data_IF_284033935787
#
_entry.id   IF_284033935787
#
_cell.length_a   1.000
_cell.length_b   1.000
_cell.length_c   1.000
_cell.angle_alpha   90.00
_cell.angle_beta   90.00
_cell.angle_gamma   90.00
#
_symmetry.space_group_name_H-M   'P 1'
#
loop_
_entity.id
_entity.type
_entity.pdbx_description
1 polymer ?
#
# COMPACT_ATOMS: atom_id res chain seq x y z
N UNK A 1 4.85 12.19 -24.56
CA UNK A 1 5.10 10.28 -25.27
C UNK A 1 4.91 9.66 -23.76
N UNK A 2 5.46 9.10 -22.89
CA UNK A 2 5.21 8.11 -21.66
C UNK A 2 4.66 8.58 -20.86
N UNK A 3 3.73 10.47 -20.42
CA UNK A 3 2.55 10.33 -19.82
C UNK A 3 1.66 9.79 -20.33
N UNK A 4 0.57 9.55 -18.87
CA UNK A 4 -0.88 9.21 -19.58
C UNK A 4 -1.67 10.14 -19.84
N UNK A 5 -2.13 10.09 -21.13
CA UNK A 5 -3.34 11.01 -22.00
C UNK A 5 -4.29 10.03 -22.24
N UNK A 6 -5.35 10.91 -22.87
CA UNK A 6 -6.18 10.12 -24.15
C UNK A 6 -5.12 10.13 -25.64
N UNK A 7 -4.22 9.99 -25.84
CA UNK A 7 -3.63 10.46 -27.05
C UNK A 7 -2.46 8.86 -27.17
N UNK A 8 -2.38 8.77 -25.37
CA UNK A 8 -1.32 8.05 -25.06
C UNK A 8 -1.87 6.58 -23.96
N UNK A 9 -2.48 5.87 -24.48
CA UNK A 9 -3.27 5.07 -23.61
C UNK A 9 -1.68 3.77 -23.16
N UNK A 10 -1.11 3.55 -23.73
CA UNK A 10 0.36 2.88 -23.14
C UNK A 10 0.77 3.94 -21.61
N UNK A 11 0.73 5.20 -21.41
CA UNK A 11 0.85 5.84 -19.82
C UNK A 11 0.65 4.69 -19.03
N UNK A 12 -0.75 4.16 -19.47
CA UNK A 12 -1.33 3.13 -18.07
C UNK A 12 0.00 2.24 -17.21
N UNK A 13 1.01 2.06 -18.42
CA UNK A 13 2.07 1.67 -18.02
C UNK A 13 3.78 1.82 -17.25
N UNK A 14 3.36 3.13 -18.70
CA UNK A 14 4.52 4.00 -18.25
C UNK A 14 4.46 5.19 -17.60
N UNK A 15 3.51 5.74 -17.37
CA UNK A 15 3.07 6.97 -16.35
C UNK A 15 4.06 7.15 -15.01
N UNK A 16 3.78 5.37 -14.16
CA UNK A 16 4.47 5.29 -13.07
C UNK A 16 6.30 5.52 -12.88
N UNK A 17 6.92 5.63 -13.99
CA UNK A 17 8.27 5.93 -14.43
C UNK A 17 8.40 7.33 -14.54
N UNK A 18 7.59 8.62 -14.79
CA UNK A 18 8.26 9.81 -15.25
C UNK A 18 7.51 9.80 -14.37
N UNK A 19 7.93 11.20 -14.34
CA UNK A 19 7.99 12.71 -13.25
C UNK A 19 8.17 13.89 -14.14
N UNK A 20 7.25 14.94 -13.45
CA UNK A 20 7.56 16.54 -13.50
C UNK A 20 8.95 17.04 -13.53
N UNK A 21 9.34 16.68 -12.56
CA UNK A 21 10.42 16.78 -11.84
C UNK A 21 11.30 16.51 -11.31
N UNK A 22 12.24 16.58 -10.37
CA UNK A 22 13.45 15.74 -9.80
C UNK A 22 12.61 15.82 -8.45
N UNK A 23 12.28 16.80 -7.95
CA UNK A 23 11.43 16.83 -6.29
C UNK A 23 10.23 15.64 -6.33
N UNK A 24 9.21 15.98 -7.73
CA UNK A 24 8.12 15.13 -7.92
C UNK A 24 9.25 13.68 -7.45
N UNK A 25 9.94 13.61 -8.06
CA UNK A 25 10.83 11.95 -8.20
C UNK A 25 10.87 11.53 -6.67
N UNK A 26 12.36 12.33 -6.39
CA UNK A 26 13.05 12.14 -5.36
C UNK A 26 11.50 11.98 -3.78
N UNK A 27 10.31 12.93 -3.97
CA UNK A 27 9.32 12.77 -3.11
C UNK A 27 8.71 11.09 -2.90
N UNK A 28 8.45 10.70 -4.58
CA UNK A 28 7.35 9.74 -4.76
C UNK A 28 8.44 8.76 -4.42
N UNK A 29 9.69 8.75 -4.70
CA UNK A 29 10.62 7.68 -4.43
C UNK A 29 10.95 7.16 -2.59
N UNK A 30 10.95 8.13 -2.02
CA UNK A 30 11.59 8.21 -0.77
C UNK A 30 9.84 7.85 -0.23
N UNK A 31 9.01 8.83 -0.64
CA UNK A 31 7.66 7.86 0.31
C UNK A 31 7.56 6.52 0.08
N UNK A 32 7.66 5.46 -1.37
CA UNK A 32 7.52 4.01 -1.36
C UNK A 32 8.69 3.97 -0.69
N UNK A 33 9.93 4.03 -0.70
CA UNK A 33 11.04 3.02 0.16
C UNK A 33 10.74 3.52 1.51
N UNK A 34 10.09 4.34 2.34
CA UNK A 34 9.88 4.38 3.59
C UNK A 34 8.56 4.10 4.03
N UNK A 35 7.58 3.56 3.42
CA UNK A 35 6.22 2.88 3.44
C UNK A 35 6.89 0.98 3.15
N UNK A 36 7.65 1.18 2.29
CA UNK A 36 8.29 -0.48 2.19
C UNK A 36 9.15 -1.06 3.12
N UNK A 37 9.67 0.01 3.80
CA UNK A 37 10.64 -0.10 4.92
C UNK A 37 9.71 -0.72 5.80
N UNK A 38 8.73 0.10 6.46
CA UNK A 38 8.25 -0.05 7.51
C UNK A 38 6.94 -1.41 7.29
N UNK A 39 7.10 -1.47 6.00
CA UNK A 39 5.95 -3.13 5.88
C UNK A 39 6.58 -4.36 6.05
N UNK A 40 8.28 -4.27 5.96
CA UNK A 40 9.46 -5.05 6.27
C UNK A 40 9.46 -5.16 7.69
N UNK A 41 9.41 -3.75 8.01
CA UNK A 41 9.71 -3.99 10.01
C UNK A 41 8.30 -4.60 10.28
N UNK A 42 7.26 -4.75 9.86
CA UNK A 42 6.06 -5.01 10.47
C UNK A 42 6.09 -6.68 9.97
N UNK A 43 6.85 -7.46 9.18
CA UNK A 43 6.87 -8.55 9.03
C UNK A 43 8.47 -8.87 9.48
N UNK A 44 9.00 -8.65 9.50
CA UNK A 44 10.21 -9.11 10.42
C UNK A 44 10.08 -9.77 11.41
N UNK A 45 9.59 -10.23 12.16
CA UNK A 45 9.59 -11.11 13.42
C UNK A 45 9.02 -12.96 12.55
N UNK A 46 8.29 -12.65 11.59
CA UNK A 46 7.76 -14.06 10.99
C UNK A 46 8.74 -14.82 10.32
N UNK A 47 8.82 -16.10 10.42
CA UNK A 47 9.47 -17.25 9.86
C UNK A 47 9.67 -16.52 8.12
N UNK A 48 10.77 -16.95 7.51
CA UNK A 48 11.10 -16.95 6.89
C UNK A 48 10.73 -17.20 5.18
N UNK A 49 9.24 -18.09 5.27
CA UNK A 49 8.45 -18.28 4.48
C UNK A 49 7.29 -17.95 4.03
N UNK A 50 7.01 -17.48 5.65
CA UNK A 50 6.12 -16.25 5.79
C UNK A 50 6.70 -15.10 5.27
N UNK A 51 7.30 -15.10 5.44
CA UNK A 51 7.99 -13.36 4.82
C UNK A 51 8.16 -13.12 3.23
N UNK A 52 8.46 -14.21 2.95
CA UNK A 52 8.69 -14.51 1.27
C UNK A 52 7.11 -14.76 0.57
N UNK A 53 5.91 -15.34 1.07
CA UNK A 53 4.93 -15.41 0.70
C UNK A 53 4.24 -13.89 1.25
N UNK A 54 4.37 -12.69 1.91
CA UNK A 54 4.21 -11.90 2.10
C UNK A 54 4.75 -10.86 1.01
N UNK A 55 5.98 -10.60 1.13
CA UNK A 55 6.62 -10.52 -0.20
C UNK A 55 6.26 -10.61 -1.37
N UNK A 56 6.03 -11.64 -2.00
CA UNK A 56 5.16 -12.14 -2.99
C UNK A 56 4.01 -11.08 -3.04
N UNK A 57 3.10 -11.18 -2.14
CA UNK A 57 1.59 -10.69 -1.98
C UNK A 57 1.91 -9.23 -1.92
N UNK A 58 2.62 -8.55 -1.56
CA UNK A 58 3.62 -7.03 -1.27
C UNK A 58 3.31 -6.98 -2.84
N UNK A 59 4.19 -7.39 -3.57
CA UNK A 59 5.33 -7.27 -4.88
C UNK A 59 3.91 -7.02 -5.72
N UNK A 60 3.12 -8.54 -5.77
CA UNK A 60 1.84 -8.42 -7.05
C UNK A 60 0.54 -7.31 -6.34
N UNK A 61 0.42 -6.58 -4.92
CA UNK A 61 -0.51 -5.62 -5.32
C UNK A 61 0.26 -4.44 -5.08
N UNK A 62 0.82 -4.22 -5.15
CA UNK A 62 1.70 -2.91 -5.91
C UNK A 62 1.78 -2.83 -7.21
N UNK A 63 2.13 -3.62 -7.86
CA UNK A 63 1.90 -3.85 -9.23
C UNK A 63 0.51 -3.51 -9.80
N UNK A 64 -0.45 -4.44 -9.34
CA UNK A 64 -1.97 -4.41 -9.17
C UNK A 64 -2.82 -3.27 -9.24
N UNK A 65 -2.12 -2.68 -7.92
CA UNK A 65 -2.47 -1.64 -7.47
C UNK A 65 -2.26 -0.24 -8.48
N UNK A 66 -0.96 -0.09 -8.83
CA UNK A 66 -0.34 0.47 -9.65
C UNK A 66 -0.69 1.26 -10.80
N UNK A 67 -1.27 -0.10 -11.57
CA UNK A 67 -1.74 -0.37 -13.00
C UNK A 67 -3.21 0.06 -12.37
N UNK A 68 -3.79 -0.37 -11.98
CA UNK A 68 -5.51 -0.10 -11.36
C UNK A 68 -5.41 1.56 -11.36
N UNK A 69 -4.68 2.30 -10.68
CA UNK A 69 -4.46 3.68 -10.25
C UNK A 69 -4.92 4.17 -12.07
N UNK A 70 -3.67 4.24 -12.56
CA UNK A 70 -3.74 4.43 -13.75
C UNK A 70 -4.70 4.17 -15.07
N UNK A 71 -5.37 2.82 -14.71
CA UNK A 71 -6.09 2.51 -15.80
C UNK A 71 -7.52 3.58 -15.26
N UNK A 72 -8.08 3.91 -13.84
CA UNK A 72 -9.29 4.52 -13.70
C UNK A 72 -8.73 5.77 -14.16
N UNK A 73 -7.92 6.65 -13.65
CA UNK A 73 -7.17 7.90 -14.66
C UNK A 73 -7.63 8.01 -15.35
N UNK A 74 -7.08 7.02 -16.53
CA UNK A 74 -7.27 7.10 -17.65
C UNK A 74 -8.48 6.66 -18.48
N UNK A 75 -9.43 6.03 -17.73
CA UNK A 75 -11.02 6.13 -18.17
C UNK A 75 -11.64 7.52 -17.32
N UNK A 76 -11.43 8.12 -16.54
CA UNK A 76 -11.93 9.01 -16.32
C UNK A 76 -11.35 10.36 -17.48
N UNK A 77 -10.20 10.57 -17.85
CA UNK A 77 -9.83 11.32 -18.94
C UNK A 77 -10.41 11.32 -20.48
N UNK A 78 -10.77 10.09 -20.37
CA UNK A 78 -11.21 9.71 -21.28
C UNK A 78 -12.77 10.10 -22.18
N UNK A 79 -13.66 9.34 -20.72
CA UNK A 79 -14.93 10.15 -20.43
C UNK A 79 -15.23 11.63 -20.71
N UNK A 80 -14.15 12.09 -19.72
CA UNK A 80 -14.29 13.73 -19.45
C UNK A 80 -14.15 14.49 -20.59
N UNK A 81 -13.51 13.88 -21.34
CA UNK A 81 -12.55 14.37 -22.65
C UNK A 81 -11.37 15.63 -21.80
N UNK A 82 -10.83 15.40 -20.79
CA UNK A 82 -9.48 16.34 -20.25
C UNK A 82 -8.28 16.17 -20.96
N UNK A 83 -7.81 17.24 -21.77
CA UNK A 83 -6.54 17.75 -21.91
C UNK A 83 -5.51 17.35 -21.41
N UNK A 84 -5.29 17.38 -20.26
CA UNK A 84 -4.57 17.04 -19.30
C UNK A 84 -3.88 15.85 -19.46
N UNK A 85 -2.58 16.10 -18.81
CA UNK A 85 -1.34 14.32 -19.06
C UNK A 85 -1.13 14.29 -17.21
N UNK A 86 -1.10 13.07 -16.85
CA UNK A 86 -1.18 12.50 -15.64
C UNK A 86 0.59 11.70 -15.58
N UNK A 87 1.24 12.55 -14.78
CA UNK A 87 2.40 10.98 -14.24
C UNK A 87 2.87 10.93 -13.09
N UNK A 88 3.59 10.45 -12.44
CA UNK A 88 4.30 10.03 -11.54
C UNK A 88 3.91 8.43 -10.65
N UNK A 89 4.60 8.12 -9.36
CA UNK A 89 4.07 6.73 -9.01
C UNK A 89 3.48 7.37 -7.71
N UNK A 90 3.31 8.32 -7.27
CA UNK A 90 2.60 8.23 -5.70
C UNK A 90 1.08 7.73 -5.81
N UNK A 91 0.20 7.28 -6.24
CA UNK A 91 -0.13 6.60 -6.59
C UNK A 91 0.17 4.71 -6.04
N UNK A 92 1.44 4.57 -6.64
CA UNK A 92 1.36 3.73 -5.72
C UNK A 92 2.63 3.59 -4.25
N UNK A 93 2.66 5.00 -4.33
CA UNK A 93 3.16 4.94 -2.74
C UNK A 93 2.06 5.11 -1.55
N UNK A 94 1.24 5.48 -2.31
CA UNK A 94 -0.46 5.35 -1.46
C UNK A 94 -0.81 3.81 -1.40
N UNK A 95 -0.67 3.11 -2.14
CA UNK A 95 -0.64 1.71 -2.30
C UNK A 95 -0.21 1.29 -1.18
N UNK A 96 0.97 1.35 -1.18
CA UNK A 96 2.07 0.97 -0.38
C UNK A 96 1.31 1.25 0.90
N UNK A 97 1.18 2.05 1.38
CA UNK A 97 0.66 3.24 2.48
C UNK A 97 -0.86 2.11 2.91
N UNK A 98 -1.40 1.82 1.65
CA UNK A 98 -2.91 0.80 2.04
C UNK A 98 -2.35 -0.65 2.31
N UNK A 99 -1.64 -0.67 1.86
CA UNK A 99 -0.80 -2.62 2.72
C UNK A 99 -0.11 -2.12 3.72
N UNK A 100 0.41 -1.94 4.35
CA UNK A 100 0.92 -1.48 5.49
C UNK A 100 -0.29 -0.65 6.43
N UNK A 101 -1.14 -0.70 5.83
CA UNK A 101 -2.63 -0.20 7.05
C UNK A 101 -2.69 -1.50 7.43
N UNK A 102 -3.47 -2.57 6.31
CA UNK A 102 -3.60 -3.83 6.54
C UNK A 102 -2.67 -4.88 7.12
N UNK A 103 -1.47 -4.66 7.13
CA UNK A 103 -0.75 -5.72 7.72
C UNK A 103 -0.50 -5.53 8.94
N UNK A 104 -0.71 -4.09 9.61
CA UNK A 104 -1.06 -3.38 10.47
C UNK A 104 -2.08 -3.76 11.42
N UNK A 105 -3.17 -4.05 11.06
CA UNK A 105 -4.52 -4.78 11.27
C UNK A 105 -3.99 -6.21 11.54
N UNK A 106 -3.73 -6.60 10.22
CA UNK A 106 -3.59 -8.26 10.68
C UNK A 106 -2.67 -8.83 11.82
N UNK A 107 -1.89 -7.93 11.97
CA UNK A 107 -0.50 -8.46 12.70
C UNK A 107 -1.15 -8.47 14.37
N UNK A 108 -1.78 -6.90 14.63
CA UNK A 108 -2.52 -6.22 15.83
C UNK A 108 -3.58 -7.69 16.24
N UNK A 109 -4.50 -8.20 15.18
CA UNK A 109 -4.82 -9.38 15.34
C UNK A 109 -4.32 -10.70 15.91
N UNK A 110 -3.50 -10.93 14.90
CA UNK A 110 -2.89 -12.39 15.43
C UNK A 110 -2.36 -12.46 16.35
N UNK A 111 -1.33 -11.20 17.08
CA UNK A 111 -0.39 -10.58 18.18
C UNK A 111 -1.97 -10.92 19.14
N UNK A 112 -2.89 -10.26 19.46
CA UNK A 112 -4.27 -10.38 20.11
C UNK A 112 -4.56 -11.69 20.37
N UNK A 113 -4.73 -12.46 19.46
CA UNK A 113 -5.18 -14.00 19.54
C UNK A 113 -4.29 -14.56 20.05
N UNK A 114 -2.53 -15.01 19.54
CA UNK A 114 -1.55 -15.19 20.19
C UNK A 114 -1.51 -15.30 21.77
N UNK A 115 -1.94 -14.08 21.92
CA UNK A 115 -2.01 -13.29 23.67
C UNK A 115 -2.74 -13.67 24.51
N UNK A 116 -3.77 -14.18 23.88
CA UNK A 116 -4.96 -14.91 24.69
C UNK A 116 -4.66 -16.12 24.63
N UNK A 117 -4.06 -17.06 23.42
CA UNK A 117 -3.72 -18.55 23.31
C UNK A 117 -2.57 -19.14 24.57
N UNK A 118 -1.77 -18.27 24.54
CA UNK A 118 -0.38 -18.35 25.12
C UNK A 118 0.24 -16.85 26.31
N UNK A 119 -0.51 -17.42 27.56
CA UNK A 119 -0.38 -16.31 28.34
C UNK A 119 0.67 -15.84 28.84
N UNK A 120 1.90 -16.87 28.92
CA UNK A 120 3.08 -16.44 29.54
C UNK A 120 3.86 -15.69 28.14
N UNK A 121 3.40 -15.80 27.23
CA UNK A 121 4.32 -14.95 25.96
C UNK A 121 3.50 -13.36 25.92
N UNK A 122 2.74 -13.02 26.34
CA UNK A 122 1.48 -11.66 26.64
C UNK A 122 2.80 -10.41 26.31
N UNK A 123 3.68 -10.50 27.28
CA UNK A 123 5.01 -9.11 27.00
C UNK A 123 5.49 -9.28 25.76
N UNK A 124 6.27 -10.34 25.67
CA UNK A 124 6.91 -10.51 24.06
C UNK A 124 5.97 -10.20 23.02
N UNK A 125 4.87 -10.73 22.53
CA UNK A 125 3.77 -10.59 21.86
C UNK A 125 3.57 -8.55 21.97
N UNK A 126 3.30 -8.54 23.00
CA UNK A 126 2.95 -6.76 22.76
C UNK A 126 4.61 -6.07 22.35
N UNK A 127 4.97 -6.14 22.66
CA UNK A 127 6.66 -6.03 21.99
C UNK A 127 6.25 -5.92 20.45
N UNK A 128 6.29 -7.36 20.45
CA UNK A 128 5.91 -7.70 18.64
C UNK A 128 5.34 -6.67 18.25
N UNK A 129 3.72 -6.95 18.40
CA UNK A 129 2.74 -6.48 17.93
C UNK A 129 3.11 -4.24 18.40
N UNK A 130 3.43 -4.00 19.19
CA UNK A 130 3.59 -2.52 19.06
C UNK A 130 4.02 -1.54 17.95
N UNK A 131 5.03 -2.03 16.46
CA UNK A 131 5.12 -1.00 15.81
C UNK A 131 3.92 -1.50 14.81
N UNK A 132 2.79 -2.20 14.81
CA UNK A 132 1.83 -2.30 14.03
C UNK A 132 0.43 -1.66 14.58
N UNK A 133 0.52 -1.67 15.99
CA UNK A 133 -0.38 -0.32 16.65
C UNK A 133 -0.03 1.03 16.62
N UNK A 134 1.06 1.12 16.80
CA UNK A 134 1.70 2.29 16.46
C UNK A 134 1.19 2.57 15.17
N UNK A 135 1.57 2.33 14.20
CA UNK A 135 1.09 2.71 12.36
C UNK A 135 -0.02 2.77 12.50
N UNK A 136 -1.37 1.69 12.86
CA UNK A 136 -2.93 2.27 13.18
C UNK A 136 -3.29 3.20 13.80
N UNK A 137 -2.68 3.52 15.32
CA UNK A 137 -2.92 4.43 15.54
C UNK A 137 -2.93 5.90 14.51
N UNK A 138 -1.55 6.03 14.64
CA UNK A 138 -0.90 7.10 13.34
C UNK A 138 -1.89 7.48 12.36
N UNK A 139 -2.07 5.85 11.33
CA UNK A 139 -2.64 5.94 10.20
C UNK A 139 -3.89 6.24 10.21
N UNK A 140 -4.74 6.05 11.31
CA UNK A 140 -5.75 6.08 12.02
C UNK A 140 -5.89 7.69 12.11
N UNK A 141 -5.37 8.12 13.16
CA UNK A 141 -5.57 9.61 13.75
C UNK A 141 -5.78 10.57 12.41
N UNK A 142 -4.62 10.40 11.71
CA UNK A 142 -4.69 11.10 10.34
C UNK A 142 -5.56 11.22 9.05
N UNK A 143 -5.81 9.40 9.02
CA UNK A 143 -7.23 9.42 7.91
C UNK A 143 -8.37 10.25 8.32
N UNK A 144 -8.61 9.73 9.48
CA UNK A 144 -10.20 10.09 10.21
C UNK A 144 -10.35 11.71 10.64
N UNK A 145 -9.07 12.32 11.43
CA UNK A 145 -9.25 13.55 11.72
C UNK A 145 -7.92 14.88 10.76
N UNK A 146 -7.56 14.19 10.14
CA UNK A 146 -6.73 14.87 9.21
C UNK A 146 -6.33 14.71 8.00
N UNK A 147 -7.49 14.32 6.93
CA UNK A 147 -7.67 13.63 5.55
C UNK A 147 -6.89 14.31 4.52
N UNK A 148 -6.83 15.39 4.48
CA UNK A 148 -6.50 16.77 3.52
C UNK A 148 -4.84 16.65 3.98
N UNK A 149 -4.00 16.05 4.96
CA UNK A 149 -2.99 15.76 5.43
C UNK A 149 -2.34 14.27 5.19
N UNK A 150 -3.57 13.45 5.39
CA UNK A 150 -3.23 12.47 4.68
C UNK A 150 -3.01 11.46 3.51
N UNK A 151 -4.07 12.77 2.82
CA UNK A 151 -3.64 12.52 1.38
C UNK A 151 -3.36 13.38 0.33
N UNK A 152 -2.38 14.44 1.28
CA UNK A 152 -1.03 15.37 0.96
C UNK A 152 -1.94 16.62 -0.40
N UNK A 153 -3.10 16.71 0.54
CA UNK A 153 -3.92 17.67 -0.79
C UNK A 153 -3.33 18.80 -1.11
N UNK A 154 -2.68 19.02 -2.21
CA UNK A 154 -1.73 20.27 -2.74
C UNK A 154 -2.05 20.68 -4.24
N UNK A 155 -2.11 22.00 -5.24
CA UNK A 155 -2.71 22.43 -6.14
C UNK A 155 -2.11 21.52 -7.11
N UNK A 156 -1.04 20.95 -7.30
CA UNK A 156 -0.15 20.34 -7.95
C UNK A 156 -0.48 18.23 -7.84
N UNK A 157 -1.14 18.60 -6.56
CA UNK A 157 -0.95 16.76 -6.38
C UNK A 157 -2.74 15.98 -7.20
N UNK A 158 -2.21 14.70 -7.48
CA UNK A 158 -3.38 13.92 -7.79
C UNK A 158 -3.83 13.19 -6.89
N UNK A 159 -4.73 14.02 -5.80
CA UNK A 159 -5.10 13.60 -4.89
C UNK A 159 -6.49 12.25 -5.50
N UNK A 160 -6.58 12.54 -6.29
CA UNK A 160 -7.33 10.86 -6.47
C UNK A 160 -6.59 9.86 -6.69
N UNK A 161 -5.76 9.77 -7.57
CA UNK A 161 -4.57 8.87 -7.27
C UNK A 161 -4.15 8.51 -6.09
N UNK A 162 -4.11 9.30 -5.21
CA UNK A 162 -3.62 9.04 -3.71
C UNK A 162 -4.52 7.87 -3.08
N UNK A 163 -5.59 8.54 -2.89
CA UNK A 163 -6.65 7.95 -2.78
C UNK A 163 -7.52 6.89 -3.72
N UNK A 164 -7.64 6.50 -4.39
CA UNK A 164 -7.63 5.47 -5.13
C UNK A 164 -6.45 4.14 -4.68
N UNK A 165 -4.98 4.85 -5.40
CA UNK A 165 -3.98 3.90 -4.49
C UNK A 165 -3.85 3.59 -3.32
N UNK A 166 -4.40 3.85 -2.05
CA UNK A 166 -4.63 3.54 -1.06
C UNK A 166 -5.67 2.76 -1.05
N UNK A 167 -6.91 2.78 -1.02
CA UNK A 167 -8.03 1.84 -1.26
C UNK A 167 -7.42 0.14 -2.34
N UNK A 168 -7.21 0.55 -3.34
CA UNK A 168 -6.46 -0.48 -4.14
C UNK A 168 -5.25 -1.56 -3.54
N UNK A 169 -4.67 -0.52 -2.83
CA UNK A 169 -3.82 -1.00 -1.79
C UNK A 169 -3.68 -2.04 -0.82
N UNK A 170 -5.07 -1.46 -0.41
CA UNK A 170 -5.83 -2.02 1.37
C UNK A 170 -6.79 -3.26 0.56
N UNK A 171 -7.80 -2.89 -0.77
CA UNK A 171 -8.29 -4.07 -0.84
C UNK A 171 -7.41 -5.40 -1.79
N UNK A 172 -6.41 -5.08 -2.29
CA UNK A 172 -6.15 -6.08 -3.18
C UNK A 172 -5.13 -6.85 -2.48
N UNK A 173 -4.30 -5.94 -0.94
CA UNK A 173 -3.63 -7.09 -0.28
C UNK A 173 -4.08 -7.92 0.93
N UNK A 174 -5.72 -7.04 1.34
CA UNK A 174 -6.29 -7.92 2.30
C UNK A 174 -7.01 -9.34 1.24
N UNK A 175 -7.15 -9.03 0.30
CA UNK A 175 -7.67 -10.36 -0.71
C UNK A 175 -6.37 -11.26 -0.66
N UNK A 176 -5.04 -10.86 -0.69
CA UNK A 176 -4.11 -11.68 -1.43
C UNK A 176 -3.87 -12.19 -0.10
N UNK A 177 -4.16 -11.81 1.27
CA UNK A 177 -4.02 -12.58 2.99
C UNK A 177 -5.10 -13.27 2.58
N UNK A 178 -6.18 -13.13 2.49
CA UNK A 178 -7.39 -13.97 2.78
C UNK A 178 -7.22 -15.38 1.82
N UNK A 179 -7.10 -15.71 0.34
CA UNK A 179 -6.15 -16.34 0.02
C UNK A 179 -5.26 -17.18 0.34
N UNK A 180 -4.48 -17.27 1.05
CA UNK A 180 -3.27 -17.57 1.69
C UNK A 180 -3.63 -17.58 3.34
N UNK A 181 -4.14 -18.50 3.40
CA UNK A 181 -4.34 -18.69 4.86
C UNK A 181 -3.25 -19.59 5.62
N UNK A 182 -2.69 -19.36 6.27
CA UNK A 182 -1.48 -19.59 7.18
C UNK A 182 -1.84 -21.35 7.38
N UNK A 183 -2.56 -22.20 7.62
CA UNK A 183 -2.84 -23.45 8.01
C UNK A 183 -2.75 -24.26 6.24
N UNK A 184 -3.50 -24.20 5.47
CA UNK A 184 -3.28 -24.76 4.39
C UNK A 184 -1.80 -25.87 4.23
N UNK A 185 -0.76 -26.13 4.73
CA UNK A 185 0.19 -26.68 4.61
C UNK A 185 0.74 -27.74 5.51
N UNK A 186 0.51 -27.55 6.91
CA UNK A 186 0.64 -28.54 7.88
C UNK A 186 -0.27 -29.68 8.39
N UNK A 187 -0.68 -29.80 7.75
CA UNK A 187 -2.22 -30.97 7.88
C UNK A 187 -1.69 -31.92 6.43
N UNK A 188 -0.70 -31.78 5.36
CA UNK A 188 -0.97 -32.76 4.51
C UNK A 188 0.67 -33.46 4.66
N UNK A 189 1.27 -33.91 5.60
CA UNK A 189 2.91 -34.12 5.65
C UNK A 189 2.52 -35.14 6.83
#
# INVERSE_FOLDING_TARGET
LLSLSRSHPWGIFTALFTHADTEHLLSNLLSLLSFSFLFVLLHLPRRVEVRREMALAFTLSLFLAGLGVNLVDFLYRWFSGSPSTSCGSSGMAYAVMGMVFVSSFYNSLLFSRLSLKYPSLRFPLFLAASPAVAVLLVFGWELLFHPSSFFSVAPSANVQAHVLGFIYGMVIFAFMLWERPPHRKSLRS
#
